data_IF_340532894566
#
_entry.id   IF_340532894566
#
_cell.length_a   1.000
_cell.length_b   1.000
_cell.length_c   1.000
_cell.angle_alpha   90.00
_cell.angle_beta   90.00
_cell.angle_gamma   90.00
#
_symmetry.space_group_name_H-M   'P 1'
#
loop_
_entity.id
_entity.type
_entity.pdbx_description
1 polymer ?
#
# COMPACT_ATOMS: atom_id res chain seq x y z
N UNK A 1 1.37 5.99 -18.97
CA UNK A 1 2.25 5.24 -17.60
C UNK A 1 1.75 3.98 -17.26
N UNK A 2 2.51 3.11 -17.05
CA UNK A 2 1.77 1.61 -16.69
C UNK A 2 2.47 0.98 -15.50
N UNK A 3 1.76 0.06 -14.79
CA UNK A 3 2.73 -0.34 -13.63
C UNK A 3 2.19 -2.23 -13.85
N UNK A 4 2.96 -2.85 -12.71
CA UNK A 4 2.93 -4.41 -12.98
C UNK A 4 2.00 -4.79 -11.67
N UNK A 5 0.82 -5.56 -11.76
CA UNK A 5 0.31 -5.50 -10.33
C UNK A 5 0.74 -7.42 -10.36
N UNK A 6 0.57 -7.75 -8.76
CA UNK A 6 0.32 -9.20 -8.72
C UNK A 6 -0.43 -9.53 -7.51
N UNK A 7 -1.19 -10.58 -7.64
CA UNK A 7 -2.39 -11.01 -6.35
C UNK A 7 -1.98 -12.26 -5.64
N UNK A 8 -2.20 -12.37 -4.44
CA UNK A 8 -2.37 -13.70 -3.95
C UNK A 8 -3.70 -13.98 -3.40
N UNK A 9 -4.19 -15.12 -4.48
CA UNK A 9 -6.15 -15.51 -4.42
C UNK A 9 -5.92 -17.15 -3.44
N UNK A 10 -6.50 -16.93 -2.45
CA UNK A 10 -6.94 -18.43 -1.29
C UNK A 10 -8.60 -17.99 -1.70
N UNK A 11 -8.95 -19.62 -2.04
CA UNK A 11 -10.19 -20.07 -1.96
C UNK A 11 -11.26 -18.75 -2.87
N UNK A 12 -11.28 -18.45 -3.90
CA UNK A 12 -11.54 -17.13 -4.70
C UNK A 12 -11.43 -15.99 -4.09
N UNK A 13 -10.65 -15.51 -3.16
CA UNK A 13 -10.75 -14.24 -2.79
C UNK A 13 -9.21 -13.86 -2.83
N UNK A 14 -8.56 -12.33 -2.80
CA UNK A 14 -7.61 -11.85 -2.79
C UNK A 14 -7.58 -11.30 -1.35
N UNK A 15 -6.65 -12.00 -0.61
CA UNK A 15 -5.47 -11.85 0.40
C UNK A 15 -4.56 -11.09 0.31
N UNK A 16 -3.77 -10.60 -0.74
CA UNK A 16 -2.88 -9.80 -1.10
C UNK A 16 -2.68 -8.80 -1.87
N UNK A 17 -2.11 -7.67 -2.40
CA UNK A 17 -1.77 -7.15 -3.70
C UNK A 17 -0.46 -6.34 -3.40
N UNK A 18 0.43 -6.12 -4.44
CA UNK A 18 1.34 -5.55 -4.91
C UNK A 18 1.37 -4.76 -6.30
N UNK A 19 1.41 -3.55 -6.34
CA UNK A 19 1.73 -2.98 -7.49
C UNK A 19 2.98 -2.28 -8.09
N UNK A 20 3.61 -2.39 -9.04
CA UNK A 20 5.00 -1.51 -8.89
C UNK A 20 4.83 -0.74 -10.42
N UNK A 21 5.48 0.62 -9.76
CA UNK A 21 5.25 1.22 -11.50
C UNK A 21 6.51 2.40 -11.68
N UNK A 22 7.54 1.50 -11.73
CA UNK A 22 8.92 2.31 -12.44
C UNK A 22 9.06 3.27 -12.87
N UNK A 23 8.02 3.65 -13.72
CA UNK A 23 8.08 5.69 -14.31
C UNK A 23 7.82 6.32 -13.10
N UNK A 24 6.78 5.77 -12.30
CA UNK A 24 6.80 6.58 -10.93
C UNK A 24 7.54 6.39 -9.45
N UNK A 25 8.72 5.76 -9.59
CA UNK A 25 9.67 5.23 -8.63
C UNK A 25 8.98 4.73 -7.64
N UNK A 26 7.69 4.24 -7.61
CA UNK A 26 6.05 4.21 -6.38
C UNK A 26 5.74 2.12 -6.65
N UNK A 27 5.88 2.02 -5.46
CA UNK A 27 5.17 0.22 -4.95
C UNK A 27 4.11 1.08 -4.08
N UNK A 28 2.97 -0.14 -4.18
CA UNK A 28 1.72 -0.08 -3.71
C UNK A 28 1.95 -1.72 -2.79
N UNK A 29 0.83 -1.48 -1.47
CA UNK A 29 1.04 -2.93 -1.26
C UNK A 29 -0.55 -2.81 -0.60
N UNK A 30 -1.61 -4.11 -0.61
CA UNK A 30 -2.79 -4.00 0.35
C UNK A 30 -2.42 -5.48 0.59
N UNK A 31 -3.63 -5.51 2.13
CA UNK A 31 -3.59 -6.84 2.82
C UNK A 31 -4.84 -6.58 2.98
N UNK A 32 -5.68 -8.33 3.39
CA UNK A 32 -7.04 -8.05 3.76
C UNK A 32 -6.98 -7.84 5.38
N UNK A 33 -7.65 -7.39 6.02
CA UNK A 33 -7.49 -6.84 7.47
C UNK A 33 -6.57 -5.89 7.77
N UNK A 34 -5.47 -5.38 6.99
CA UNK A 34 -3.99 -4.68 7.27
C UNK A 34 -4.23 -3.34 6.73
N UNK A 35 -5.51 -2.85 5.07
CA UNK A 35 -4.94 -2.21 5.25
C UNK A 35 -4.57 -2.10 3.44
N UNK A 36 -4.45 -0.53 3.17
CA UNK A 36 -3.59 -0.30 1.50
C UNK A 36 -2.53 0.42 2.33
N UNK A 37 -0.95 0.32 1.76
CA UNK A 37 0.23 1.25 1.96
C UNK A 37 0.58 1.41 0.76
N UNK A 38 0.91 3.15 0.35
CA UNK A 38 2.41 3.19 -0.59
C UNK A 38 3.30 3.24 -0.23
N UNK A 39 4.17 3.45 -1.23
CA UNK A 39 5.63 3.51 -0.85
C UNK A 39 6.26 5.39 -1.21
N UNK A 40 7.52 5.59 -0.50
CA UNK A 40 7.89 6.69 -0.85
C UNK A 40 7.47 7.34 -2.49
N UNK A 41 7.49 8.67 -2.72
CA UNK A 41 7.53 9.07 -4.60
C UNK A 41 8.83 9.37 -4.81
N UNK A 42 9.68 8.87 -5.73
CA UNK A 42 11.26 9.16 -5.77
C UNK A 42 11.88 7.93 -6.04
N UNK A 43 12.99 7.92 -6.33
CA UNK A 43 14.01 6.91 -6.68
C UNK A 43 14.19 6.52 -5.13
N UNK A 44 13.81 5.27 -5.00
CA UNK A 44 13.63 4.43 -3.75
C UNK A 44 14.27 3.87 -4.13
N UNK A 45 15.27 3.91 -3.11
CA UNK A 45 16.32 2.04 -3.13
C UNK A 45 15.23 1.58 -1.50
N UNK A 46 15.53 0.16 -1.63
CA UNK A 46 14.79 -0.74 -0.63
C UNK A 46 15.35 -0.06 0.51
N UNK A 47 15.76 0.94 1.03
CA UNK A 47 15.78 1.72 2.41
C UNK A 47 14.77 1.26 3.14
N UNK A 48 14.73 1.19 4.55
CA UNK A 48 13.07 0.77 5.28
C UNK A 48 12.37 2.40 5.35
N UNK A 49 12.18 3.24 4.30
CA UNK A 49 11.16 4.15 4.18
C UNK A 49 10.22 3.41 4.88
N UNK A 50 9.02 4.38 6.22
CA UNK A 50 7.96 3.45 6.71
C UNK A 50 6.90 3.83 5.31
N UNK A 51 6.30 2.26 4.90
CA UNK A 51 5.08 2.93 4.30
C UNK A 51 3.92 3.80 4.40
N UNK A 52 3.38 4.27 3.69
CA UNK A 52 2.41 4.97 3.95
C UNK A 52 0.69 4.47 4.10
N UNK A 53 0.08 4.51 5.03
CA UNK A 53 -1.24 3.72 4.77
C UNK A 53 -2.05 4.87 3.94
N UNK A 54 -2.29 4.21 2.24
CA UNK A 54 -3.19 4.88 1.57
C UNK A 54 -4.47 4.81 1.53
N UNK A 55 -5.36 4.12 2.62
CA UNK A 55 -6.31 4.05 3.07
C UNK A 55 -7.00 3.77 4.41
N UNK A 56 -7.20 5.07 4.86
CA UNK A 56 -7.36 4.61 6.89
C UNK A 56 -8.80 3.99 6.85
N UNK A 57 -8.89 2.70 7.48
CA UNK A 57 -9.55 1.83 7.93
C UNK A 57 -10.79 2.44 8.37
N UNK A 58 -12.00 2.31 7.63
CA UNK A 58 -13.29 2.82 8.57
C UNK A 58 -13.57 1.87 9.51
N UNK A 59 -13.52 0.70 9.91
CA UNK A 59 -13.90 -0.24 10.62
C UNK A 59 -13.13 0.05 12.62
N UNK A 60 -12.21 0.68 12.71
CA UNK A 60 -11.29 1.03 13.87
C UNK A 60 -11.98 2.39 14.20
N UNK A 61 -12.44 2.57 15.33
CA UNK A 61 -11.87 4.17 15.41
C UNK A 61 -11.57 4.46 16.33
N UNK A 62 -10.68 4.09 16.06
CA UNK A 62 -9.15 5.09 16.54
C UNK A 62 -8.11 5.65 15.04
N UNK A 63 -8.30 6.65 14.95
CA UNK A 63 -7.28 7.17 14.21
C UNK A 63 -6.02 6.96 14.74
N UNK A 64 -5.14 6.05 14.66
CA UNK A 64 -3.58 5.85 14.50
C UNK A 64 -3.08 6.96 14.29
N UNK A 65 -1.73 7.58 14.98
CA UNK A 65 -1.49 8.81 14.40
C UNK A 65 -0.90 8.59 13.01
N UNK A 66 -0.59 7.90 12.71
CA UNK A 66 -0.78 7.71 10.91
C UNK A 66 -2.06 7.75 9.95
N UNK A 67 -3.03 7.92 10.66
CA UNK A 67 -4.12 8.55 9.60
C UNK A 67 -4.18 9.70 9.54
N UNK A 68 -3.63 10.55 10.31
CA UNK A 68 -3.79 12.10 9.78
C UNK A 68 -2.82 12.93 9.02
N UNK A 69 -1.91 12.37 8.47
CA UNK A 69 -0.87 12.71 7.18
C UNK A 69 -0.91 11.64 5.93
N UNK A 70 -2.36 11.15 6.02
CA UNK A 70 -2.85 10.61 4.44
C UNK A 70 -3.70 11.30 3.35
N UNK A 71 -3.88 12.89 3.74
CA UNK A 71 -4.16 13.99 3.60
C UNK A 71 -3.27 14.89 2.53
#
# INVERSE_FOLDING_TARGET
VFATLIGVERDGRLEVGVASAPALGRRWWAARGEGALAGPTGPGRDEPAEPRLSTCPRSLGLATPNCASAA
#
